data_IF_670041016170
#
_entry.id   IF_670041016170
#
_cell.length_a   1.000
_cell.length_b   1.000
_cell.length_c   1.000
_cell.angle_alpha   90.00
_cell.angle_beta   90.00
_cell.angle_gamma   90.00
#
_symmetry.space_group_name_H-M   'P 1'
#
loop_
_entity.id
_entity.type
_entity.pdbx_description
1 polymer ?
#
# COMPACT_ATOMS: atom_id res chain seq x y z
N UNK A 1 -45.82 -47.76 41.10
CA UNK A 1 -45.19 -47.49 39.85
C UNK A 1 -44.96 -46.04 39.42
N UNK A 2 -43.86 -45.25 39.48
CA UNK A 2 -43.79 -44.42 38.68
C UNK A 2 -42.75 -44.26 37.54
N UNK A 3 -42.88 -44.49 36.12
CA UNK A 3 -42.34 -44.20 35.37
C UNK A 3 -41.26 -43.28 34.84
N UNK A 4 -40.05 -43.02 35.23
CA UNK A 4 -39.40 -41.88 34.63
C UNK A 4 -38.87 -42.11 33.43
N UNK A 5 -38.91 -40.83 32.58
CA UNK A 5 -38.73 -41.11 31.16
C UNK A 5 -37.12 -40.26 31.08
N UNK A 6 -36.47 -41.52 30.38
CA UNK A 6 -35.13 -40.38 30.32
C UNK A 6 -34.99 -39.69 28.77
N UNK A 7 -34.89 -38.75 28.77
CA UNK A 7 -35.16 -37.75 27.72
C UNK A 7 -33.13 -38.05 27.08
N UNK A 8 -32.76 -38.68 26.21
CA UNK A 8 -31.35 -38.39 25.46
C UNK A 8 -31.53 -37.48 24.87
N UNK A 9 -30.59 -36.11 24.43
CA UNK A 9 -30.61 -35.21 23.63
C UNK A 9 -29.05 -35.36 23.73
N UNK A 10 -29.10 -35.51 21.88
CA UNK A 10 -28.25 -35.66 20.84
C UNK A 10 -27.45 -34.44 21.08
N UNK A 11 -26.60 -34.15 21.42
CA UNK A 11 -25.68 -33.14 20.57
C UNK A 11 -24.90 -33.14 20.03
N UNK A 12 -25.53 -32.49 18.53
CA UNK A 12 -24.99 -32.87 17.22
C UNK A 12 -23.57 -31.31 17.25
N UNK A 13 -22.69 -32.04 17.73
CA UNK A 13 -21.69 -30.92 17.78
C UNK A 13 -21.09 -30.73 16.03
N UNK A 14 -21.75 -30.16 15.26
CA UNK A 14 -21.23 -29.08 13.63
C UNK A 14 -19.93 -28.66 13.75
N UNK A 15 -19.06 -29.39 13.74
CA UNK A 15 -17.34 -28.91 13.43
C UNK A 15 -17.43 -28.54 11.86
N UNK A 16 -17.24 -26.98 12.36
CA UNK A 16 -17.28 -25.71 10.86
C UNK A 16 -16.34 -26.56 10.61
N UNK A 17 -15.44 -27.59 9.14
CA UNK A 17 -13.96 -27.78 8.87
C UNK A 17 -14.27 -26.03 7.92
N UNK A 18 -13.38 -25.62 8.16
CA UNK A 18 -12.86 -24.34 7.63
C UNK A 18 -12.06 -24.95 6.31
N UNK A 19 -12.74 -24.77 5.24
CA UNK A 19 -12.27 -25.43 4.30
C UNK A 19 -10.97 -23.78 4.14
N UNK A 20 -9.99 -24.38 3.61
CA UNK A 20 -8.58 -23.09 3.42
C UNK A 20 -9.19 -23.86 1.73
N UNK A 21 -9.41 -22.95 0.87
CA UNK A 21 -9.40 -22.29 -1.00
C UNK A 21 -7.78 -21.80 -0.86
N UNK A 22 -7.72 -22.28 -2.32
CA UNK A 22 -6.53 -22.37 -2.84
C UNK A 22 -6.83 -20.91 -3.69
N UNK A 23 -5.69 -19.94 -3.59
CA UNK A 23 -5.86 -18.51 -4.08
C UNK A 23 -5.37 -18.83 -5.55
N UNK A 24 -5.65 -18.18 -6.38
CA UNK A 24 -5.62 -18.14 -7.64
C UNK A 24 -5.74 -16.53 -8.64
N UNK A 25 -4.87 -16.22 -9.24
CA UNK A 25 -5.43 -14.99 -10.03
C UNK A 25 -6.03 -15.73 -11.29
N UNK A 26 -7.09 -14.80 -11.99
CA UNK A 26 -8.09 -15.08 -12.97
C UNK A 26 -7.66 -14.50 -14.10
N UNK A 27 -6.40 -13.89 -14.61
CA UNK A 27 -6.08 -13.38 -15.63
C UNK A 27 -5.55 -14.15 -16.76
N UNK A 28 -6.53 -14.33 -18.08
CA UNK A 28 -5.74 -14.74 -19.13
C UNK A 28 -5.01 -14.84 -19.28
N UNK A 29 -4.13 -15.99 -19.52
CA UNK A 29 -2.67 -15.71 -20.12
C UNK A 29 -2.60 -15.48 -21.29
N UNK A 30 -1.68 -14.14 -21.82
CA UNK A 30 -1.26 -13.75 -23.47
C UNK A 30 -0.86 -14.97 -24.30
N UNK A 31 -1.33 -15.51 -25.35
CA UNK A 31 -0.96 -16.56 -26.61
C UNK A 31 0.85 -15.75 -27.08
N UNK A 32 1.12 -17.04 -26.90
CA UNK A 32 3.10 -16.80 -27.31
C UNK A 32 2.83 -15.93 -28.99
N UNK A 33 2.01 -15.69 -29.31
CA UNK A 33 2.22 -14.45 -30.47
C UNK A 33 1.58 -13.13 -30.30
N UNK A 34 1.26 -13.38 -28.91
CA UNK A 34 0.49 -11.79 -28.53
C UNK A 34 1.99 -11.39 -27.75
N UNK A 35 2.55 -12.37 -27.13
CA UNK A 35 4.18 -12.16 -26.21
C UNK A 35 5.37 -11.66 -27.13
N UNK A 36 4.86 -12.34 -28.17
CA UNK A 36 6.61 -12.26 -29.14
C UNK A 36 6.24 -10.93 -30.10
N UNK A 37 4.90 -9.95 -30.37
CA UNK A 37 4.69 -9.04 -30.35
C UNK A 37 4.66 -7.81 -29.85
N UNK A 38 4.57 -8.16 -28.14
CA UNK A 38 4.94 -6.93 -27.04
C UNK A 38 6.31 -7.03 -27.69
N UNK A 39 6.95 -8.67 -27.21
CA UNK A 39 8.82 -8.07 -26.65
C UNK A 39 9.02 -7.13 -28.02
N UNK A 40 8.66 -7.33 -29.74
CA UNK A 40 9.32 -6.44 -30.49
C UNK A 40 8.63 -5.16 -30.05
N UNK A 41 7.74 -4.74 -29.66
CA UNK A 41 7.10 -3.40 -29.35
C UNK A 41 7.84 -2.54 -28.63
N UNK A 42 8.29 -3.03 -27.46
CA UNK A 42 9.25 -2.94 -26.36
C UNK A 42 10.93 -2.73 -26.83
N UNK A 43 11.13 -4.03 -27.43
CA UNK A 43 13.01 -3.91 -27.55
C UNK A 43 13.45 -2.43 -27.77
N UNK A 44 12.71 -1.56 -28.91
CA UNK A 44 12.76 -0.29 -28.85
C UNK A 44 13.35 0.31 -27.98
N UNK A 45 12.42 0.06 -26.64
CA UNK A 45 12.96 1.06 -25.58
C UNK A 45 14.20 0.31 -24.93
N UNK A 46 14.79 -0.47 -25.07
CA UNK A 46 15.26 -1.43 -24.40
C UNK A 46 16.99 -0.56 -25.24
N UNK A 47 16.81 -0.63 -26.36
CA UNK A 47 17.71 -0.41 -27.46
C UNK A 47 18.26 0.81 -27.21
N UNK A 48 17.19 2.14 -26.71
CA UNK A 48 17.48 3.64 -26.71
C UNK A 48 18.57 3.95 -25.43
N UNK A 49 18.79 2.66 -24.46
CA UNK A 49 19.12 3.37 -23.33
C UNK A 49 18.10 4.05 -22.16
N UNK A 50 17.34 4.55 -22.94
CA UNK A 50 16.05 5.07 -21.82
C UNK A 50 15.92 4.35 -20.70
N UNK A 51 16.45 3.61 -19.80
CA UNK A 51 16.79 2.57 -19.05
C UNK A 51 16.65 3.65 -17.73
N UNK A 52 15.53 4.27 -17.36
CA UNK A 52 15.36 5.31 -16.59
C UNK A 52 13.91 6.07 -16.06
N UNK A 53 13.31 4.72 -15.43
CA UNK A 53 12.37 4.57 -14.48
C UNK A 53 12.42 5.99 -13.36
N UNK A 54 13.98 6.45 -13.45
CA UNK A 54 14.55 7.43 -12.93
C UNK A 54 14.14 8.51 -13.03
N UNK A 55 14.07 9.21 -14.36
CA UNK A 55 13.77 10.71 -14.50
C UNK A 55 12.89 10.84 -14.61
N UNK A 56 11.27 10.25 -14.65
CA UNK A 56 10.33 11.14 -14.81
C UNK A 56 8.64 9.79 -14.12
N UNK A 57 8.73 10.57 -12.85
CA UNK A 57 7.77 9.68 -12.43
C UNK A 57 5.81 9.89 -12.72
N UNK A 58 5.52 8.45 -12.93
CA UNK A 58 4.05 8.31 -13.55
C UNK A 58 2.94 8.52 -12.50
N UNK A 59 2.22 9.36 -12.58
CA UNK A 59 0.72 10.18 -11.83
C UNK A 59 -0.57 8.63 -12.58
N UNK A 60 -0.19 7.78 -11.83
CA UNK A 60 -1.47 6.57 -11.91
C UNK A 60 -2.93 6.94 -11.30
N UNK A 61 -3.61 8.18 -12.03
CA UNK A 61 -4.84 8.41 -10.93
C UNK A 61 -5.75 7.05 -10.94
N UNK A 62 -6.23 6.89 -9.62
CA UNK A 62 -7.18 5.67 -9.75
C UNK A 62 -8.63 6.37 -9.51
N UNK A 63 -9.73 5.48 -10.49
CA UNK A 63 -10.85 5.21 -10.51
C UNK A 63 -11.32 4.14 -9.56
N UNK A 64 -11.86 4.29 -8.65
CA UNK A 64 -12.74 2.86 -7.92
C UNK A 64 -13.54 2.85 -7.96
N UNK A 65 -14.59 1.84 -8.45
CA UNK A 65 -15.88 1.39 -8.55
C UNK A 65 -16.40 0.00 -7.47
N UNK A 66 -16.94 0.43 -6.65
CA UNK A 66 -17.46 -0.12 -5.40
C UNK A 66 -18.96 -0.78 -6.38
N UNK A 67 -18.93 -1.88 -6.71
CA UNK A 67 -19.95 -2.68 -6.49
C UNK A 67 -20.33 -3.29 -5.36
N UNK A 68 -22.05 -3.38 -5.02
CA UNK A 68 -22.28 -3.63 -3.62
C UNK A 68 -23.63 -4.43 -3.92
N UNK A 69 -23.89 -5.64 -3.23
CA UNK A 69 -24.94 -5.72 -2.89
C UNK A 69 -26.40 -5.52 -2.88
N UNK A 70 -27.61 -5.26 -2.86
CA UNK A 70 -28.82 -4.72 -2.24
C UNK A 70 -29.18 -4.99 -0.83
N UNK A 71 -28.56 -5.94 -0.41
CA UNK A 71 -28.35 -6.14 1.42
C UNK A 71 -26.90 -5.35 1.85
N UNK A 72 -26.25 -4.20 0.72
CA UNK A 72 -25.06 -4.17 1.54
C UNK A 72 -23.82 -4.33 1.72
N UNK A 73 -23.60 -5.31 1.03
CA UNK A 73 -22.46 -5.88 0.91
C UNK A 73 -21.58 -5.62 -0.31
N UNK A 74 -19.98 -5.86 0.62
CA UNK A 74 -19.15 -4.91 -0.68
C UNK A 74 -19.19 -3.57 -0.30
N UNK A 75 -19.71 -2.99 0.10
CA UNK A 75 -19.80 -0.94 0.32
C UNK A 75 -18.53 -0.68 1.39
N UNK A 76 -17.52 -0.80 0.19
CA UNK A 76 -16.13 -0.60 1.21
C UNK A 76 -16.52 1.25 1.45
N UNK A 77 -15.91 1.43 2.54
CA UNK A 77 -15.71 2.67 3.00
C UNK A 77 -14.26 3.84 2.21
N UNK A 78 -14.54 4.89 2.09
CA UNK A 78 -13.51 5.79 1.36
C UNK A 78 -12.16 5.44 2.13
N UNK A 79 -12.10 5.39 3.32
CA UNK A 79 -10.82 5.07 4.03
C UNK A 79 -10.62 3.39 3.62
N UNK A 80 -11.09 2.50 3.28
CA UNK A 80 -10.67 1.24 3.11
C UNK A 80 -10.21 1.37 1.34
N UNK A 81 -10.41 2.18 1.20
CA UNK A 81 -9.91 1.95 -0.29
C UNK A 81 -8.96 2.78 -0.48
N UNK A 82 -8.93 4.05 0.17
CA UNK A 82 -7.61 5.14 -0.02
C UNK A 82 -6.24 4.20 0.75
N UNK A 83 -6.25 3.29 1.95
CA UNK A 83 -5.56 2.55 2.26
C UNK A 83 -5.31 1.24 1.19
N UNK A 84 -6.41 1.01 0.28
CA UNK A 84 -6.09 -0.16 -1.00
C UNK A 84 -4.76 0.21 -1.87
N UNK A 85 -5.12 2.08 -2.08
CA UNK A 85 -4.49 2.57 -2.77
C UNK A 85 -2.83 3.03 -2.34
N UNK A 86 -2.75 3.25 -0.93
CA UNK A 86 -1.21 3.64 -0.38
C UNK A 86 -0.32 2.24 -0.29
N UNK A 87 -1.68 0.92 0.13
CA UNK A 87 -0.66 -0.29 -0.50
C UNK A 87 0.19 -0.51 -1.61
N UNK A 88 -0.89 0.28 -2.61
CA UNK A 88 -0.01 0.03 -3.93
C UNK A 88 1.12 0.97 -4.29
N UNK A 89 1.35 2.39 -3.49
CA UNK A 89 1.92 3.21 -3.48
C UNK A 89 3.10 2.61 -2.34
N UNK A 90 3.10 1.86 -1.64
CA UNK A 90 4.26 1.37 -0.68
C UNK A 90 4.63 0.26 -1.49
N UNK A 91 4.31 -0.38 -2.84
CA UNK A 91 4.83 -1.23 -3.56
C UNK A 91 5.29 -0.54 -4.78
N UNK A 92 4.98 0.01 -5.50
CA UNK A 92 5.39 0.58 -6.27
C UNK A 92 6.35 2.04 -6.76
N UNK A 93 5.91 2.77 -5.77
CA UNK A 93 6.55 4.05 -6.01
C UNK A 93 8.24 4.35 -6.07
N UNK A 94 8.58 3.20 -4.97
CA UNK A 94 10.42 3.48 -5.35
C UNK A 94 11.41 2.76 -6.35
N UNK A 95 10.46 1.41 -6.66
CA UNK A 95 11.47 0.85 -7.73
C UNK A 95 10.98 1.14 -8.92
N UNK A 96 9.37 1.81 -9.14
CA UNK A 96 8.75 1.83 -10.53
C UNK A 96 8.61 3.14 -11.06
N UNK A 97 8.74 4.02 -10.05
CA UNK A 97 8.86 5.24 -9.68
C UNK A 97 6.79 6.18 -10.42
N UNK A 98 6.32 5.29 -10.19
CA UNK A 98 4.87 5.08 -10.03
C UNK A 98 4.01 5.25 -8.97
N UNK A 99 3.21 6.03 -9.04
CA UNK A 99 2.34 6.95 -7.92
C UNK A 99 0.82 7.42 -8.20
N UNK A 100 0.56 6.45 -7.32
CA UNK A 100 -1.32 6.26 -7.31
C UNK A 100 -1.96 7.38 -6.80
N UNK A 101 -2.41 7.93 -7.14
CA UNK A 101 -3.69 9.27 -7.24
C UNK A 101 -5.17 8.73 -6.62
N UNK A 102 -5.26 8.19 -5.72
CA UNK A 102 -7.38 7.82 -6.12
C UNK A 102 -7.88 9.71 -6.31
N UNK A 103 -8.40 9.32 -7.33
CA UNK A 103 -8.90 10.46 -8.02
C UNK A 103 -10.75 10.43 -7.87
N UNK A 104 -11.21 9.11 -8.50
CA UNK A 104 -12.55 8.58 -8.32
C UNK A 104 -12.96 7.72 -7.72
N UNK A 105 -14.13 7.76 -6.87
CA UNK A 105 -15.01 6.98 -5.80
C UNK A 105 -16.77 6.89 -6.51
N UNK A 106 -16.82 5.59 -7.37
CA UNK A 106 -18.36 5.19 -7.77
C UNK A 106 -18.89 4.24 -7.03
N UNK A 107 -19.95 4.29 -6.48
CA UNK A 107 -20.81 3.28 -6.27
C UNK A 107 -21.50 2.90 -6.61
N UNK A 108 -21.99 1.50 -6.80
CA UNK A 108 -22.95 0.95 -7.58
C UNK A 108 -23.85 -0.28 -7.14
N UNK A 109 -25.10 0.30 -6.33
CA UNK A 109 -25.70 -1.24 -6.16
C UNK A 109 -26.31 -2.02 -7.50
N UNK A 110 -25.72 -3.45 -7.53
CA UNK A 110 -26.37 -4.37 -8.34
C UNK A 110 -26.05 -5.73 -7.98
N UNK A 111 -26.79 -6.12 -7.74
CA UNK A 111 -26.27 -8.02 -7.29
C UNK A 111 -26.07 -8.51 -8.53
N UNK A 112 -26.83 -8.45 -9.76
CA UNK A 112 -25.73 -9.12 -10.73
C UNK A 112 -24.46 -8.87 -11.19
N UNK A 113 -23.84 -7.73 -10.97
CA UNK A 113 -22.09 -7.36 -10.95
C UNK A 113 -21.78 -7.63 -9.63
N UNK A 114 -22.29 -7.78 -8.63
CA UNK A 114 -21.76 -7.78 -7.42
C UNK A 114 -21.02 -9.03 -6.97
N UNK A 115 -21.48 -10.20 -7.80
CA UNK A 115 -21.31 -12.04 -7.42
C UNK A 115 -21.15 -12.16 -8.61
N UNK A 116 -19.29 -12.78 -8.55
CA UNK A 116 -18.97 -13.70 -9.55
C UNK A 116 -18.62 -15.10 -9.42
N UNK A 117 -19.22 -15.90 -10.37
CA UNK A 117 -18.58 -17.50 -10.22
C UNK A 117 -17.00 -17.54 -10.79
N UNK A 118 -15.98 -18.80 -10.50
CA UNK A 118 -14.91 -18.40 -10.79
C UNK A 118 -15.01 -18.88 -12.40
N UNK A 119 -16.05 -19.48 -13.04
CA UNK A 119 -15.78 -19.55 -14.83
C UNK A 119 -16.22 -18.40 -15.43
N UNK A 120 -16.57 -17.43 -14.63
CA UNK A 120 -16.98 -15.78 -15.35
C UNK A 120 -15.83 -14.93 -15.11
N UNK A 121 -14.99 -15.01 -13.95
CA UNK A 121 -13.66 -14.48 -13.96
C UNK A 121 -12.90 -14.45 -14.81
N UNK A 122 -12.36 -13.47 -15.69
CA UNK A 122 -11.39 -13.39 -16.63
C UNK A 122 -12.26 -13.79 -17.88
N UNK A 123 -12.91 -13.94 -18.52
CA UNK A 123 -13.71 -14.42 -18.96
C UNK A 123 -14.45 -13.89 -20.29
N UNK A 124 -14.31 -11.64 -20.03
CA UNK A 124 -15.32 -11.01 -20.33
C UNK A 124 -16.98 -11.63 -20.62
N UNK A 125 -17.45 -12.25 -19.74
CA UNK A 125 -18.85 -12.67 -19.39
C UNK A 125 -19.79 -11.18 -19.44
N UNK A 126 -20.68 -11.62 -19.51
CA UNK A 126 -22.37 -10.40 -19.52
C UNK A 126 -21.90 -9.39 -18.63
N UNK A 127 -22.03 -9.86 -17.42
CA UNK A 127 -21.99 -8.94 -16.48
C UNK A 127 -20.87 -7.93 -15.97
N UNK A 128 -19.96 -8.72 -16.44
CA UNK A 128 -18.47 -8.05 -16.26
C UNK A 128 -18.19 -6.58 -17.57
N UNK A 129 -19.08 -7.50 -18.55
CA UNK A 129 -19.35 -6.11 -19.74
C UNK A 129 -20.03 -5.23 -19.49
N UNK A 130 -21.56 -5.53 -18.71
CA UNK A 130 -22.22 -4.29 -18.56
C UNK A 130 -21.74 -4.00 -17.63
N UNK A 131 -20.97 -4.15 -16.57
CA UNK A 131 -20.54 -3.30 -15.25
C UNK A 131 -19.01 -2.22 -15.90
N UNK A 132 -18.53 -3.00 -16.29
CA UNK A 132 -17.19 -1.89 -17.24
C UNK A 132 -17.14 -1.16 -18.11
N UNK A 133 -18.37 -1.14 -19.23
CA UNK A 133 -18.86 -0.71 -20.20
C UNK A 133 -19.97 0.49 -19.40
N UNK A 134 -20.27 0.36 -18.32
CA UNK A 134 -21.31 1.44 -18.00
C UNK A 134 -20.84 2.14 -16.82
N UNK A 135 -19.57 1.55 -15.82
CA UNK A 135 -18.59 2.79 -14.93
C UNK A 135 -17.47 3.10 -15.12
N UNK A 136 -16.76 2.31 -15.69
CA UNK A 136 -15.05 2.96 -16.36
C UNK A 136 -15.32 4.48 -16.74
N UNK A 137 -14.24 5.04 -16.06
CA UNK A 137 -13.91 6.02 -16.03
C UNK A 137 -12.95 6.36 -16.45
N UNK A 138 -12.38 6.88 -17.98
CA UNK A 138 -11.65 7.83 -18.97
C UNK A 138 -10.38 6.90 -18.76
N UNK A 139 -10.35 5.39 -19.70
CA UNK A 139 -9.62 4.30 -19.24
C UNK A 139 -8.16 4.97 -19.49
N UNK A 140 -8.10 6.03 -20.71
CA UNK A 140 -6.60 6.94 -20.97
C UNK A 140 -5.84 7.26 -20.01
N UNK A 141 -6.48 7.71 -18.84
CA UNK A 141 -5.90 8.72 -18.28
C UNK A 141 -6.22 7.84 -16.56
N UNK A 142 -7.32 7.01 -16.23
CA UNK A 142 -7.16 6.71 -14.66
C UNK A 142 -7.30 4.97 -15.24
N UNK A 143 -6.36 4.05 -13.79
CA UNK A 143 -6.33 2.93 -13.77
C UNK A 143 -7.91 2.75 -12.98
N UNK A 144 -8.70 1.72 -13.79
CA UNK A 144 -9.79 1.48 -13.34
C UNK A 144 -9.98 0.49 -12.20
N UNK A 145 -10.41 0.23 -10.82
CA UNK A 145 -10.70 -0.78 -10.23
C UNK A 145 -11.91 -1.18 -9.96
N UNK A 146 -12.06 -2.56 -9.72
CA UNK A 146 -13.36 -2.96 -9.26
C UNK A 146 -13.69 -3.71 -8.43
N UNK A 147 -14.31 -3.40 -7.60
CA UNK A 147 -14.48 -4.13 -6.07
C UNK A 147 -16.04 -4.90 -6.16
N UNK A 148 -15.56 -6.45 -6.23
CA UNK A 148 -16.93 -7.10 -6.40
C UNK A 148 -16.41 -8.67 -5.19
N UNK A 149 -17.46 -9.66 -5.30
CA UNK A 149 -17.63 -10.77 -4.18
C UNK A 149 -17.27 -11.94 -5.59
N UNK A 150 -16.13 -12.67 -5.52
CA UNK A 150 -16.24 -13.91 -5.85
C UNK A 150 -16.38 -15.33 -5.14
N UNK A 151 -16.74 -15.95 -6.06
CA UNK A 151 -17.26 -17.46 -5.04
C UNK A 151 -16.20 -18.36 -5.01
N UNK A 152 -15.68 -19.15 -3.94
CA UNK A 152 -15.19 -20.65 -4.56
C UNK A 152 -15.64 -21.13 -5.06
N UNK A 153 -14.63 -22.05 -5.89
CA UNK A 153 -15.28 -23.56 -7.19
C UNK A 153 -14.03 -24.16 -6.85
N UNK A 154 -14.94 -25.83 -6.66
CA UNK A 154 -13.91 -26.62 -6.92
C UNK A 154 -12.51 -26.63 -5.98
N UNK A 155 -12.54 -26.25 -4.56
CA UNK A 155 -10.71 -26.05 -3.90
C UNK A 155 -9.91 -24.84 -4.01
N UNK A 156 -10.68 -24.20 -5.14
CA UNK A 156 -10.01 -23.06 -4.97
C UNK A 156 -10.45 -21.38 -5.17
N UNK A 157 -10.26 -20.08 -5.43
CA UNK A 157 -11.06 -18.95 -5.33
C UNK A 157 -10.01 -18.11 -6.42
N UNK A 158 -10.76 -17.28 -6.93
CA UNK A 158 -9.69 -16.28 -7.96
C UNK A 158 -10.30 -14.87 -6.84
N UNK A 159 -9.39 -14.33 -7.04
CA UNK A 159 -9.22 -13.28 -5.84
C UNK A 159 -9.02 -11.72 -7.00
N UNK A 160 -8.62 -11.72 -7.92
CA UNK A 160 -8.56 -10.74 -9.03
C UNK A 160 -8.50 -11.64 -10.23
N UNK A 161 -8.68 -10.74 -11.11
CA UNK A 161 -8.13 -10.53 -12.34
C UNK A 161 -7.92 -9.04 -13.16
N UNK A 162 -7.38 -9.14 -14.47
CA UNK A 162 -7.50 -8.38 -15.17
C UNK A 162 -6.96 -8.61 -16.42
N UNK A 163 -6.96 -7.94 -17.53
CA UNK A 163 -6.53 -8.25 -19.20
C UNK A 163 -5.21 -7.04 -19.55
N UNK A 164 -4.42 -7.82 -20.00
CA UNK A 164 -3.20 -6.96 -20.56
C UNK A 164 -3.22 -6.23 -21.25
N UNK A 165 -2.52 -5.27 -21.30
CA UNK A 165 -2.72 -3.90 -21.27
C UNK A 165 -2.62 -4.07 -23.02
N UNK A 166 -2.36 -5.42 -23.93
CA UNK A 166 -2.62 -4.97 -25.25
C UNK A 166 -3.51 -6.00 -25.95
N UNK A 167 -4.41 -6.52 -24.89
CA UNK A 167 -5.41 -6.94 -25.56
C UNK A 167 -6.24 -5.93 -25.79
N UNK A 168 -6.38 -4.72 -25.65
CA UNK A 168 -7.57 -3.83 -26.49
C UNK A 168 -7.25 -2.14 -26.06
N UNK A 169 -7.31 -1.29 -26.91
CA UNK A 169 -6.76 -0.04 -26.96
C UNK A 169 -6.94 0.30 -25.37
N UNK A 170 -6.00 1.49 -25.64
CA UNK A 170 -6.28 2.14 -23.99
C UNK A 170 -7.28 2.81 -23.76
N UNK A 171 -8.08 3.52 -24.80
CA UNK A 171 -9.58 3.74 -24.51
C UNK A 171 -10.45 2.94 -24.15
N UNK A 172 -10.14 1.49 -24.11
CA UNK A 172 -11.27 0.41 -24.38
C UNK A 172 -11.71 0.35 -22.47
N UNK A 173 -12.91 -0.20 -22.21
CA UNK A 173 -13.53 -0.11 -20.60
C UNK A 173 -12.71 -1.48 -20.40
N UNK A 174 -12.16 -1.95 -21.01
CA UNK A 174 -11.54 -3.50 -20.82
C UNK A 174 -10.51 -3.23 -19.84
N UNK A 175 -9.88 -2.09 -19.83
CA UNK A 175 -8.05 -1.82 -19.00
C UNK A 175 -8.77 -1.12 -17.57
N UNK A 176 -8.58 -1.78 -16.55
CA UNK A 176 -8.14 -2.11 -15.66
C UNK A 176 -8.93 -3.20 -14.83
N UNK A 177 -9.00 -3.40 -13.29
CA UNK A 177 -8.60 -5.09 -12.80
C UNK A 177 -9.70 -5.06 -11.82
N UNK A 178 -10.25 -5.80 -11.70
CA UNK A 178 -11.25 -6.67 -10.78
C UNK A 178 -11.03 -7.75 -9.91
N UNK A 179 -11.26 -7.11 -8.48
CA UNK A 179 -10.63 -7.39 -7.24
C UNK A 179 -11.98 -8.04 -6.14
N UNK A 180 -11.69 -8.88 -5.38
CA UNK A 180 -12.33 -9.62 -3.92
C UNK A 180 -12.34 -8.40 -3.59
N UNK A 181 -13.85 -7.32 -3.28
CA UNK A 181 -13.72 -6.49 -1.90
C UNK A 181 -12.62 -7.22 -0.51
N UNK A 182 -12.87 -8.29 -0.20
CA UNK A 182 -12.26 -9.01 0.91
C UNK A 182 -10.63 -8.92 0.97
N UNK A 183 -10.15 -8.62 -0.10
CA UNK A 183 -9.12 -8.76 -0.77
C UNK A 183 -7.87 -7.90 -0.70
N UNK A 184 -8.30 -6.70 -0.76
CA UNK A 184 -7.85 -5.23 -1.00
C UNK A 184 -6.40 -5.34 -0.48
N UNK A 185 -6.15 -5.81 0.61
CA UNK A 185 -5.07 -5.52 1.21
C UNK A 185 -4.16 -6.54 1.35
N UNK A 186 -4.69 -7.32 1.00
CA UNK A 186 -3.73 -8.75 0.51
C UNK A 186 -2.95 -9.22 -0.38
N UNK A 187 -2.17 -8.01 -0.98
CA UNK A 187 -1.40 -8.60 -1.94
C UNK A 187 -2.08 -8.62 -3.23
N UNK A 188 -3.16 -8.78 -3.84
CA UNK A 188 -4.01 -8.84 -5.03
C UNK A 188 -4.22 -8.24 -5.87
N UNK A 189 -4.12 -7.14 -4.84
CA UNK A 189 -4.29 -5.60 -5.68
C UNK A 189 -3.24 -5.09 -6.37
N UNK A 190 -1.71 -5.50 -5.91
CA UNK A 190 -0.50 -5.22 -6.26
C UNK A 190 -0.11 -6.32 -7.32
N UNK A 191 -0.86 -7.38 -7.06
CA UNK A 191 -0.39 -8.44 -7.97
C UNK A 191 -1.21 -7.88 -9.49
N UNK A 192 -2.33 -8.03 -9.19
CA UNK A 192 -3.22 -7.66 -10.58
C UNK A 192 -2.72 -6.20 -11.39
N UNK A 193 -2.24 -5.33 -10.45
CA UNK A 193 -1.73 -3.87 -10.65
C UNK A 193 -0.49 -4.15 -11.63
N UNK A 194 0.46 -5.26 -11.45
CA UNK A 194 1.52 -6.12 -12.21
C UNK A 194 0.85 -6.02 -13.52
N UNK A 195 -0.13 -6.95 -13.61
CA UNK A 195 -0.71 -7.55 -15.11
C UNK A 195 -1.11 -6.18 -15.51
N UNK A 196 -1.76 -4.81 -14.86
CA UNK A 196 -1.60 -3.67 -15.75
C UNK A 196 -0.70 -3.61 -16.42
N UNK A 197 0.11 -3.18 -16.29
CA UNK A 197 1.16 -2.98 -16.49
C UNK A 197 2.30 -3.91 -17.47
N UNK A 198 1.66 -4.91 -17.84
CA UNK A 198 1.94 -6.40 -18.20
C UNK A 198 3.19 -7.38 -17.85
N UNK A 199 3.32 -7.34 -16.44
CA UNK A 199 4.00 -8.12 -15.98
C UNK A 199 3.63 -9.41 -15.83
N UNK A 200 3.92 -10.20 -16.20
CA UNK A 200 3.67 -11.86 -16.21
C UNK A 200 3.94 -12.71 -15.12
N UNK A 201 3.12 -13.69 -14.94
CA UNK A 201 3.35 -14.46 -13.63
C UNK A 201 4.81 -14.99 -13.71
N UNK A 202 5.54 -15.05 -12.59
CA UNK A 202 6.90 -15.41 -12.61
C UNK A 202 7.24 -17.19 -12.41
N UNK A 203 5.91 -17.67 -12.92
CA UNK A 203 6.14 -19.33 -13.60
C UNK A 203 5.43 -19.27 -15.19
N UNK A 204 5.59 -18.20 -15.85
CA UNK A 204 4.82 -18.41 -17.08
C UNK A 204 5.98 -18.57 -18.05
N UNK A 205 5.73 -19.22 -18.36
CA UNK A 205 7.26 -20.26 -19.58
C UNK A 205 8.07 -21.09 -18.84
N UNK A 206 7.77 -21.67 -17.44
CA UNK A 206 8.62 -22.53 -16.67
C UNK A 206 10.12 -22.72 -16.72
N UNK A 207 10.29 -23.75 -16.51
CA UNK A 207 11.94 -23.47 -16.56
C UNK A 207 12.66 -23.85 -17.95
N UNK A 208 12.59 -22.49 -18.41
CA UNK A 208 12.96 -21.81 -19.47
C UNK A 208 14.05 -20.88 -19.70
N UNK A 209 14.61 -20.61 -20.76
CA UNK A 209 15.54 -18.77 -20.21
C UNK A 209 14.65 -18.17 -20.65
N UNK A 210 13.26 -17.97 -21.76
CA UNK A 210 12.65 -16.26 -21.40
C UNK A 210 11.47 -16.81 -20.26
N UNK A 211 11.62 -17.49 -19.55
CA UNK A 211 10.23 -17.21 -18.55
C UNK A 211 9.47 -16.01 -18.58
N UNK A 212 9.45 -15.49 -17.80
CA UNK A 212 8.70 -14.00 -17.51
C UNK A 212 8.85 -13.08 -18.63
N UNK A 213 9.93 -13.41 -19.59
CA UNK A 213 10.59 -12.66 -20.65
C UNK A 213 11.39 -11.13 -19.23
N UNK A 214 11.91 -11.26 -18.39
CA UNK A 214 12.34 -10.46 -17.84
C UNK A 214 13.78 -11.00 -16.92
N UNK A 215 15.19 -10.33 -17.51
CA UNK A 215 16.05 -11.02 -17.13
C UNK A 215 16.49 -11.49 -15.84
N UNK A 216 16.28 -10.63 -14.82
CA UNK A 216 16.37 -10.35 -13.60
C UNK A 216 15.42 -11.37 -12.20
N UNK A 217 14.52 -12.27 -13.03
CA UNK A 217 13.62 -12.78 -12.28
C UNK A 217 14.03 -14.45 -12.71
N UNK A 218 14.23 -15.27 -11.79
CA UNK A 218 14.80 -16.43 -11.79
C UNK A 218 13.82 -17.18 -12.22
N UNK A 219 13.43 -18.69 -13.85
CA UNK A 219 13.25 -18.95 -13.72
C UNK A 219 12.31 -20.33 -12.98
N UNK A 220 11.56 -20.39 -12.70
CA UNK A 220 10.65 -21.44 -11.62
C UNK A 220 9.40 -22.70 -12.03
N UNK A 221 9.26 -23.36 -12.07
CA UNK A 221 8.12 -24.75 -12.30
C UNK A 221 6.92 -23.63 -12.69
N UNK A 222 6.28 -24.21 -13.88
CA UNK A 222 4.82 -23.50 -14.10
C UNK A 222 3.63 -24.04 -13.40
N UNK A 223 3.95 -24.93 -12.50
CA UNK A 223 2.85 -24.94 -11.02
C UNK A 223 2.62 -24.09 -10.26
N UNK A 224 3.15 -22.78 -10.51
CA UNK A 224 3.51 -21.67 -9.77
C UNK A 224 4.04 -22.23 -7.91
N UNK A 225 4.11 -21.43 -7.20
CA UNK A 225 4.67 -21.67 -5.85
C UNK A 225 3.70 -20.94 -4.51
N UNK A 226 3.51 -21.65 -4.04
CA UNK A 226 2.17 -21.16 -2.76
C UNK A 226 3.25 -21.19 -1.08
N UNK A 227 4.17 -21.64 -1.24
CA UNK A 227 4.95 -21.52 -0.08
C UNK A 227 5.76 -20.58 -0.08
N UNK A 228 6.34 -20.30 1.32
CA UNK A 228 7.82 -19.20 1.31
C UNK A 228 8.97 -20.00 1.43
N UNK A 229 9.47 -20.94 1.01
CA UNK A 229 10.86 -21.71 1.17
C UNK A 229 11.60 -20.90 0.42
N UNK A 230 12.33 -19.89 0.81
CA UNK A 230 13.74 -19.08 0.21
C UNK A 230 14.36 -19.43 -0.28
N UNK A 231 14.39 -20.69 -0.10
CA UNK A 231 15.65 -21.73 -0.64
C UNK A 231 15.25 -22.67 -1.32
N UNK A 232 13.85 -23.05 -1.92
CA UNK A 232 13.17 -23.31 -3.11
C UNK A 232 13.74 -23.29 -4.41
N UNK A 233 14.25 -24.79 -5.13
CA UNK A 233 14.96 -24.64 -6.81
C UNK A 233 14.59 -25.39 -7.24
N UNK A 234 13.46 -25.43 -8.10
CA UNK A 234 12.82 -25.83 -9.31
C UNK A 234 13.51 -26.29 -10.56
N UNK A 235 14.06 -25.24 -10.67
CA UNK A 235 14.93 -25.57 -11.79
C UNK A 235 16.07 -25.42 -11.73
N UNK A 236 16.90 -26.45 -10.88
CA UNK A 236 18.25 -26.42 -10.75
C UNK A 236 19.27 -26.53 -12.01
N UNK A 237 18.98 -26.52 -13.05
CA UNK A 237 20.29 -26.48 -14.25
C UNK A 237 20.73 -25.48 -14.81
N UNK A 238 19.24 -24.55 -14.42
CA UNK A 238 19.58 -23.04 -14.48
C UNK A 238 19.57 -22.22 -13.23
N UNK A 239 20.93 -21.50 -13.49
CA UNK A 239 21.09 -20.30 -12.23
C UNK A 239 19.79 -19.78 -11.81
N UNK A 240 19.55 -19.27 -10.31
CA UNK A 240 18.94 -18.87 -9.21
C UNK A 240 17.95 -20.00 -9.09
N UNK A 241 17.60 -18.98 -7.56
CA UNK A 241 16.56 -19.87 -6.60
C UNK A 241 15.52 -19.09 -7.15
N UNK A 242 13.89 -19.78 -6.79
CA UNK A 242 12.75 -19.90 -6.86
C UNK A 242 12.25 -18.21 -6.27
N UNK A 243 12.01 -17.17 -7.42
CA UNK A 243 11.61 -16.02 -6.81
C UNK A 243 10.11 -15.75 -5.83
N UNK A 244 10.51 -16.78 -4.93
CA UNK A 244 8.95 -17.46 -3.94
C UNK A 244 8.89 -15.76 -3.06
N UNK A 245 9.43 -14.62 -3.31
CA UNK A 245 9.10 -13.44 -2.73
C UNK A 245 8.59 -12.61 -3.25
N UNK A 246 8.77 -12.94 -4.81
CA UNK A 246 7.92 -12.05 -5.85
C UNK A 246 6.86 -11.55 -5.67
N UNK A 247 5.81 -10.19 -6.13
CA UNK A 247 4.49 -10.19 -5.87
C UNK A 247 3.58 -10.69 -6.91
N UNK A 248 4.48 -11.32 -8.34
CA UNK A 248 3.69 -11.81 -9.48
C UNK A 248 3.78 -13.15 -9.27
N UNK A 249 3.86 -13.78 -7.96
CA UNK A 249 4.05 -15.27 -7.50
C UNK A 249 2.97 -15.51 -6.73
N UNK A 250 2.50 -16.16 -6.52
CA UNK A 250 1.26 -17.14 -5.37
C UNK A 250 1.31 -17.46 -4.10
N UNK A 251 2.69 -17.47 -3.56
CA UNK A 251 3.30 -17.72 -2.47
C UNK A 251 2.73 -16.58 -1.63
N UNK A 252 2.58 -17.45 -0.29
CA UNK A 252 2.45 -16.24 0.69
C UNK A 252 3.29 -15.52 1.65
N UNK A 253 4.16 -15.26 0.96
CA UNK A 253 5.31 -14.11 0.92
C UNK A 253 5.95 -13.10 0.25
N UNK A 254 4.79 -12.90 -0.94
CA UNK A 254 4.72 -12.35 -1.83
C UNK A 254 5.21 -10.92 -1.22
N UNK A 255 6.14 -9.92 -1.77
CA UNK A 255 6.07 -8.39 -1.67
C UNK A 255 7.47 -7.77 -2.17
N UNK A 256 8.08 -8.69 -3.14
CA UNK A 256 8.76 -7.86 -3.88
C UNK A 256 9.06 -7.80 -5.29
N UNK A 257 9.35 -6.57 -5.90
CA UNK A 257 9.99 -6.47 -7.51
C UNK A 257 11.05 -6.56 -7.65
N UNK A 258 11.29 -7.14 -8.83
CA UNK A 258 12.77 -6.76 -9.40
C UNK A 258 13.16 -5.53 -10.84
N UNK A 259 13.90 -4.85 -10.48
CA UNK A 259 14.31 -3.59 -11.32
C UNK A 259 13.76 -3.97 -13.08
N UNK A 260 14.21 -5.14 -13.44
CA UNK A 260 13.39 -5.81 -14.64
C UNK A 260 12.29 -5.86 -14.73
N UNK A 261 11.44 -5.73 -13.82
CA UNK A 261 9.97 -5.78 -13.76
C UNK A 261 9.89 -4.06 -13.71
N UNK A 262 10.57 -3.29 -13.22
CA UNK A 262 9.92 -1.82 -13.41
C UNK A 262 10.72 -1.23 -14.76
N UNK A 263 11.53 -1.58 -15.22
CA UNK A 263 11.89 -1.41 -16.77
C UNK A 263 10.77 -1.93 -17.45
N UNK A 264 10.48 -3.07 -17.63
CA UNK A 264 9.40 -3.54 -18.58
C UNK A 264 7.65 -3.24 -18.71
N UNK A 265 7.79 -2.69 -17.00
CA UNK A 265 6.34 -1.73 -16.60
C UNK A 265 6.38 -0.41 -17.41
N UNK A 266 7.55 0.46 -17.41
CA UNK A 266 7.71 1.22 -18.37
C UNK A 266 7.51 1.35 -19.62
N UNK A 267 8.19 0.44 -19.97
CA UNK A 267 8.26 0.41 -21.45
C UNK A 267 6.59 0.13 -22.09
N UNK A 268 6.02 -0.69 -21.03
CA UNK A 268 4.09 -1.18 -21.58
C UNK A 268 3.90 0.02 -21.38
N UNK A 269 3.93 0.42 -20.12
CA UNK A 269 3.05 1.77 -20.38
C UNK A 269 3.55 2.95 -21.47
N UNK A 270 4.47 3.55 -21.77
CA UNK A 270 4.80 3.82 -23.09
C UNK A 270 4.45 3.18 -24.22
N UNK A 271 4.05 2.59 -24.08
CA UNK A 271 3.90 1.46 -25.85
C UNK A 271 2.25 1.31 -25.79
N UNK A 272 1.44 1.23 -24.37
CA UNK A 272 0.20 0.61 -24.62
C UNK A 272 -0.82 1.63 -23.56
N UNK A 273 -0.03 2.39 -22.60
CA UNK A 273 -1.03 3.08 -21.56
C UNK A 273 -0.07 4.82 -21.64
N UNK A 274 0.13 5.07 -23.07
CA UNK A 274 0.88 6.43 -22.89
C UNK A 274 -0.15 7.76 -22.41
N UNK A 275 -1.15 7.39 -22.40
CA UNK A 275 -2.42 8.80 -21.66
C UNK A 275 -2.15 8.76 -20.17
N UNK A 276 -1.31 7.30 -19.48
CA UNK A 276 -0.79 7.91 -17.91
C UNK A 276 0.04 8.83 -17.39
N UNK A 277 0.85 8.99 -18.80
CA UNK A 277 2.03 9.77 -19.05
C UNK A 277 1.87 11.33 -19.06
N UNK A 278 0.48 11.20 -19.39
CA UNK A 278 -0.26 13.05 -19.75
C UNK A 278 -0.66 13.48 -18.38
N UNK A 279 -0.69 12.68 -17.20
CA UNK A 279 -1.37 12.43 -15.92
C UNK A 279 0.07 13.47 -15.09
N UNK A 280 -0.28 14.79 -14.99
CA UNK A 280 0.28 15.76 -13.91
C UNK A 280 -0.31 15.63 -12.80
N UNK A 281 0.77 15.68 -11.75
CA UNK A 281 1.15 15.96 -10.37
C UNK A 281 0.87 17.27 -10.45
N UNK A 282 -0.67 17.18 -9.69
CA UNK A 282 -1.30 18.19 -8.83
C UNK A 282 -1.35 18.70 -7.57
N UNK A 283 -0.99 18.11 -6.74
CA UNK A 283 -0.83 18.20 -5.32
C UNK A 283 0.76 17.68 -4.83
N UNK A 284 1.29 18.44 -4.03
CA UNK A 284 2.25 17.77 -3.33
C UNK A 284 2.29 16.43 -2.54
N UNK A 285 3.09 15.66 -2.29
CA UNK A 285 3.55 14.60 -1.50
C UNK A 285 4.14 14.97 0.07
N UNK A 286 3.64 16.09 0.63
CA UNK A 286 4.75 16.25 1.85
C UNK A 286 4.85 14.88 2.88
N UNK A 287 5.79 14.78 3.83
CA UNK A 287 5.72 13.89 4.43
C UNK A 287 6.86 14.48 5.42
N UNK A 288 7.45 13.64 6.37
CA UNK A 288 7.67 14.09 7.84
C UNK A 288 9.43 13.28 7.73
N UNK A 289 11.05 14.35 7.85
CA UNK A 289 11.90 13.38 7.50
C UNK A 289 12.88 13.33 9.02
N UNK A 290 12.27 14.24 9.80
CA UNK A 290 13.01 14.16 10.96
C UNK A 290 11.92 14.94 12.14
N UNK A 291 12.00 14.12 13.84
CA UNK A 291 11.38 15.17 14.38
C UNK A 291 12.54 14.92 15.80
N UNK A 292 12.87 16.66 15.66
CA UNK A 292 14.37 16.42 17.09
C UNK A 292 13.47 17.35 18.11
N UNK A 293 13.40 16.88 19.31
CA UNK A 293 13.69 18.09 20.73
C UNK A 293 14.73 18.66 20.65
N UNK A 294 14.41 20.14 20.69
CA UNK A 294 15.21 21.04 21.16
C UNK A 294 15.96 22.00 22.23
N UNK A 295 16.68 22.32 22.99
CA UNK A 295 16.69 23.34 24.33
C UNK A 295 15.94 22.43 24.92
N UNK A 296 16.51 20.92 25.58
CA UNK A 296 15.91 20.28 26.67
C UNK A 296 17.51 20.49 27.39
N UNK A 297 16.95 20.14 28.66
CA UNK A 297 17.93 20.54 29.57
C UNK A 297 18.98 20.15 29.70
N UNK A 298 19.31 19.20 29.41
CA UNK A 298 20.67 17.98 29.22
C UNK A 298 20.64 17.66 27.84
N UNK A 299 20.17 18.19 26.76
CA UNK A 299 20.77 17.95 25.51
C UNK A 299 20.84 16.65 24.89
N UNK A 300 20.36 15.78 24.98
CA UNK A 300 20.22 14.32 24.76
C UNK A 300 19.08 14.39 23.38
N UNK A 301 18.15 15.06 23.09
CA UNK A 301 17.47 15.35 22.21
C UNK A 301 15.98 14.38 22.87
N UNK A 302 15.53 13.98 24.05
CA UNK A 302 14.82 13.32 24.90
C UNK A 302 13.87 14.26 26.11
N UNK A 303 12.47 14.68 26.00
CA UNK A 303 11.85 15.18 26.72
C UNK A 303 11.63 14.72 28.01
N UNK A 304 11.78 15.62 28.93
CA UNK A 304 11.58 14.71 30.50
C UNK A 304 10.57 15.26 31.23
N UNK A 305 9.67 14.75 31.89
CA UNK A 305 8.79 14.98 32.85
C UNK A 305 8.86 16.39 33.40
N UNK A 306 8.32 16.97 32.91
CA UNK A 306 8.06 18.56 33.71
C UNK A 306 9.14 19.71 32.60
N UNK A 307 9.74 19.39 31.64
CA UNK A 307 10.23 20.05 30.85
C UNK A 307 9.49 20.76 29.70
N UNK A 308 9.77 21.99 29.06
CA UNK A 308 9.13 22.67 28.15
C UNK A 308 10.62 22.73 27.25
N UNK A 309 10.18 22.03 26.15
CA UNK A 309 11.37 22.61 24.67
C UNK A 309 10.70 22.85 23.33
N UNK A 310 11.80 22.80 22.21
CA UNK A 310 11.25 23.40 21.46
C UNK A 310 11.02 21.77 20.55
N UNK A 311 10.22 21.70 19.45
CA UNK A 311 10.30 20.62 18.85
C UNK A 311 10.60 20.98 17.06
N UNK A 312 11.55 20.94 16.77
CA UNK A 312 12.40 21.16 15.28
C UNK A 312 11.68 20.15 14.34
N UNK A 313 11.35 20.07 12.97
CA UNK A 313 10.49 19.14 12.28
C UNK A 313 11.30 19.94 10.52
N UNK A 314 11.67 18.36 10.12
CA UNK A 314 12.26 18.29 8.54
C UNK A 314 11.27 17.60 7.97
N UNK A 315 10.39 18.53 7.08
CA UNK A 315 9.55 18.02 5.94
C UNK A 315 10.17 17.81 4.32
N UNK A 316 9.58 17.00 4.12
CA UNK A 316 9.94 16.63 2.48
C UNK A 316 8.88 16.68 1.70
N UNK A 317 8.79 17.06 -0.35
CA UNK A 317 8.07 16.82 -0.73
C UNK A 317 8.49 15.85 -1.47
N UNK A 318 7.79 14.32 -1.40
CA UNK A 318 8.99 13.32 -1.93
C UNK A 318 8.53 13.65 -3.80
N UNK A 319 7.33 13.96 -3.84
CA UNK A 319 7.33 13.92 -5.26
C UNK A 319 5.85 14.96 -5.33
N UNK A 320 5.45 15.26 -6.70
CA UNK A 320 3.99 15.82 -7.31
C UNK A 320 4.72 17.05 -7.71
N UNK A 321 3.44 18.33 -7.53
CA UNK A 321 3.44 19.56 -7.44
C UNK A 321 4.67 20.27 -6.47
N UNK A 322 4.86 21.45 -6.84
CA UNK A 322 5.46 22.26 -5.50
C UNK A 322 4.62 22.66 -3.99
N UNK A 323 5.14 22.63 -3.11
CA UNK A 323 4.54 22.64 -1.93
C UNK A 323 4.42 23.97 -1.68
N UNK A 324 3.30 25.26 -1.82
CA UNK A 324 3.68 26.22 -1.32
C UNK A 324 2.83 26.61 0.19
N UNK A 325 3.63 27.69 0.49
CA UNK A 325 2.50 28.08 1.95
C UNK A 325 2.17 27.12 3.12
N UNK A 326 3.36 26.17 3.30
CA UNK A 326 2.79 25.28 3.81
C UNK A 326 3.15 25.24 5.63
N UNK A 327 1.80 25.30 5.71
CA UNK A 327 0.82 24.99 7.25
C UNK A 327 1.11 24.04 8.23
N UNK A 328 1.91 23.90 8.85
CA UNK A 328 1.89 22.63 9.56
C UNK A 328 1.36 22.71 10.93
N UNK A 329 0.28 21.37 11.43
CA UNK A 329 -0.54 21.94 13.14
C UNK A 329 -0.06 20.54 13.92
N UNK A 330 0.43 20.81 15.01
CA UNK A 330 1.08 19.48 15.94
C UNK A 330 -0.09 19.28 16.39
N UNK A 331 -0.72 18.31 16.85
CA UNK A 331 -1.79 17.70 17.47
C UNK A 331 -1.61 16.77 18.44
N UNK A 332 -2.26 16.22 19.76
CA UNK A 332 -2.25 15.04 20.21
C UNK A 332 -3.43 15.19 20.95
N UNK A 333 -3.86 14.25 21.38
CA UNK A 333 -5.20 13.21 22.19
C UNK A 333 -4.32 13.14 23.38
N UNK A 334 -3.23 12.47 23.66
CA UNK A 334 -2.59 12.33 25.14
C UNK A 334 -2.09 13.49 26.15
N UNK A 335 -2.90 13.10 27.42
CA UNK A 335 -2.71 14.46 28.39
C UNK A 335 -1.48 14.70 28.74
N UNK A 336 -0.74 14.01 28.66
CA UNK A 336 0.97 13.84 29.08
C UNK A 336 1.62 15.11 28.55
N UNK A 337 1.21 15.30 27.07
CA UNK A 337 2.00 16.53 26.48
C UNK A 337 1.23 17.82 26.38
N UNK A 338 1.66 18.99 26.75
CA UNK A 338 0.97 20.56 26.63
C UNK A 338 1.66 20.82 24.95
N UNK A 339 0.90 21.37 24.72
CA UNK A 339 1.44 21.73 23.05
C UNK A 339 0.77 23.40 23.40
N UNK A 340 2.13 24.37 23.56
CA UNK A 340 2.30 25.64 23.97
C UNK A 340 2.26 26.20 22.95
N UNK A 341 2.88 26.14 21.43
CA UNK A 341 2.95 26.38 20.37
C UNK A 341 2.78 25.03 19.02
N UNK A 342 1.38 24.79 18.68
CA UNK A 342 1.43 23.86 17.60
C UNK A 342 0.94 24.20 16.14
N UNK A 343 1.79 25.54 15.79
CA UNK A 343 1.58 26.15 14.12
C UNK A 343 3.24 25.89 13.89
N UNK A 344 3.47 25.20 12.62
CA UNK A 344 4.66 26.35 11.98
C UNK A 344 3.90 26.28 10.64
N UNK A 345 4.98 27.67 10.09
CA UNK A 345 4.36 28.26 8.60
C UNK A 345 5.62 28.07 7.80
N UNK A 346 5.41 27.43 6.73
CA UNK A 346 6.58 27.57 5.63
C UNK A 346 5.96 28.19 4.75
N UNK A 347 7.25 29.18 4.07
CA UNK A 347 7.04 30.52 3.64
C UNK A 347 7.80 30.40 1.35
N UNK A 348 8.45 29.37 1.72
CA UNK A 348 9.68 29.39 0.95
C UNK A 348 8.72 28.06 -0.22
N UNK A 349 7.75 28.16 -1.19
CA UNK A 349 7.77 26.60 -2.16
C UNK A 349 9.14 25.59 -1.59
N UNK A 350 8.06 24.37 -1.33
CA UNK A 350 9.19 23.15 -1.29
C UNK A 350 8.68 22.69 -2.62
N UNK A 351 9.80 22.00 -3.27
CA UNK A 351 9.79 21.70 -5.04
C UNK A 351 9.56 19.95 -4.42
N UNK A 352 9.46 19.43 -5.34
CA UNK A 352 9.54 18.02 -5.62
C UNK A 352 11.02 17.13 -5.49
N UNK A 353 11.24 16.50 -4.44
CA UNK A 353 12.57 15.77 -3.67
C UNK A 353 13.19 17.19 -3.05
N UNK A 354 12.67 17.77 -2.57
CA UNK A 354 13.48 18.99 -1.45
C UNK A 354 13.26 18.34 0.08
N UNK A 355 13.56 18.67 0.71
CA UNK A 355 13.34 18.89 2.28
C UNK A 355 14.03 20.54 2.87
N UNK A 356 13.26 20.42 3.78
CA UNK A 356 13.26 21.86 4.65
C UNK A 356 13.06 21.31 6.22
N UNK A 357 13.91 22.27 7.01
CA UNK A 357 13.62 22.35 8.40
C UNK A 357 13.33 23.05 8.89
N UNK A 358 12.52 24.29 8.13
CA UNK A 358 11.83 24.98 8.86
C UNK A 358 11.87 26.63 8.34
N UNK A 359 11.27 27.57 9.19
CA UNK A 359 12.11 28.79 9.10
C UNK A 359 12.63 29.05 10.52
N UNK A 360 14.26 29.35 10.83
CA UNK A 360 15.05 29.47 11.45
C UNK A 360 14.09 29.90 12.80
N UNK A 361 13.37 30.63 13.06
CA UNK A 361 12.55 31.27 14.11
C UNK A 361 11.00 30.99 14.03
N UNK A 362 9.81 29.75 13.96
CA UNK A 362 9.06 29.21 13.93
C UNK A 362 9.50 28.03 14.10
N UNK A 363 8.97 27.06 15.34
CA UNK A 363 9.55 25.96 15.73
C UNK A 363 8.19 25.62 16.79
N UNK A 364 7.66 24.59 16.68
CA UNK A 364 6.69 23.91 18.00
C UNK A 364 7.39 24.50 19.48
N UNK A 365 6.87 24.30 20.19
CA UNK A 365 7.07 25.15 21.73
C UNK A 365 6.28 23.59 22.42
N UNK A 366 6.56 22.53 23.10
CA UNK A 366 5.84 21.35 23.78
C UNK A 366 6.62 21.32 25.22
N UNK A 367 5.46 21.08 26.21
CA UNK A 367 6.07 20.57 27.60
C UNK A 367 5.35 19.32 28.11
N UNK A 368 6.46 18.32 28.53
CA UNK A 368 5.63 17.57 29.06
C UNK A 368 5.16 17.84 30.77
N UNK A 369 4.22 16.91 30.95
CA UNK A 369 3.22 17.45 32.36
C UNK A 369 4.65 17.21 33.40
N UNK A 370 4.41 17.62 34.47
CA UNK A 370 5.28 16.69 35.75
C UNK A 370 4.56 15.78 36.33
N UNK A 371 5.42 14.62 36.43
CA UNK A 371 4.92 13.61 37.20
C UNK A 371 4.45 12.84 36.45
N UNK A 372 4.47 12.75 35.24
CA UNK A 372 3.53 11.56 34.53
C UNK A 372 4.79 10.46 34.34
N UNK A 373 3.99 9.35 33.85
CA UNK A 373 4.57 8.12 32.95
C UNK A 373 5.11 8.19 32.04
N UNK A 374 6.77 7.55 32.57
CA UNK A 374 7.21 7.94 30.77
C UNK A 374 6.97 6.68 29.85
N UNK A 375 7.51 7.20 28.61
CA UNK A 375 6.60 6.53 27.48
C UNK A 375 6.77 7.24 26.37
N UNK A 376 6.07 6.54 25.19
CA UNK A 376 5.77 7.38 24.13
C UNK A 376 4.78 7.86 23.66
N UNK A 377 4.32 9.10 23.16
CA UNK A 377 3.43 9.82 22.76
C UNK A 377 3.27 9.77 21.42
N UNK A 378 1.79 9.50 21.05
CA UNK A 378 1.23 9.36 19.81
C UNK A 378 1.25 11.00 19.41
N UNK A 379 2.05 11.53 18.23
CA UNK A 379 1.23 13.09 17.96
C UNK A 379 0.71 12.60 16.50
N UNK A 380 -0.20 13.86 15.92
CA UNK A 380 -0.13 14.12 14.75
C UNK A 380 0.52 15.21 13.95
N UNK A 381 1.07 15.07 12.78
CA UNK A 381 1.08 16.12 11.85
C UNK A 381 0.48 16.56 11.22
N UNK A 382 -0.27 17.89 10.98
CA UNK A 382 -1.78 17.73 9.85
C UNK A 382 -1.13 19.17 9.26
N UNK A 383 -0.52 18.84 7.79
CA UNK A 383 0.44 19.88 6.66
C UNK A 383 -0.78 19.85 5.64
N UNK A 384 -1.08 21.43 5.70
CA UNK A 384 -2.09 22.13 4.73
C UNK A 384 -1.22 22.75 3.68
N UNK A 385 -1.19 22.93 2.43
CA UNK A 385 -1.15 23.40 0.73
C UNK A 385 -2.28 24.32 0.77
N UNK A 386 -2.63 25.83 0.89
CA UNK A 386 -3.90 26.51 0.03
C UNK A 386 -3.10 26.91 -0.98
N UNK A 387 -3.93 25.82 -1.80
CA UNK A 387 -3.50 25.80 -3.45
C UNK A 387 -4.74 26.34 -3.70
N UNK A 388 -5.14 27.24 -4.19
CA UNK A 388 -6.92 28.05 -4.33
C UNK A 388 -7.80 27.29 -5.07
N UNK A 389 -7.23 26.91 -6.48
CA UNK A 389 -7.84 25.71 -6.78
C UNK A 389 -7.77 24.05 -6.74
N UNK A 390 -7.00 23.51 -5.70
CA UNK A 390 -6.66 22.29 -5.10
C UNK A 390 -6.07 22.24 -3.80
N UNK A 391 -6.70 22.68 -2.36
CA UNK A 391 -6.01 22.47 -1.51
C UNK A 391 -5.28 20.89 -1.04
N UNK A 392 -5.00 20.87 -0.54
CA UNK A 392 -3.76 20.11 -0.37
C UNK A 392 -3.75 19.59 1.57
N UNK A 393 -4.60 18.48 2.08
CA UNK A 393 -3.96 18.64 3.60
C UNK A 393 -3.85 16.66 4.11
N UNK A 394 -2.61 16.45 4.57
CA UNK A 394 -2.19 15.08 5.21
C UNK A 394 -1.83 15.24 6.54
N UNK A 395 -1.99 14.31 6.92
CA UNK A 395 -2.02 14.12 8.52
C UNK A 395 -0.57 12.54 8.83
N UNK A 396 0.38 13.13 9.47
CA UNK A 396 1.36 12.31 9.63
C UNK A 396 1.73 11.88 11.00
N UNK A 397 1.28 10.57 11.11
CA UNK A 397 1.64 10.42 12.78
C UNK A 397 3.27 10.17 13.19
N UNK A 398 3.45 11.13 14.12
CA UNK A 398 4.84 10.95 14.96
C UNK A 398 4.72 10.32 16.30
N UNK A 399 6.30 9.94 16.48
CA UNK A 399 6.24 9.42 18.05
C UNK A 399 6.99 10.43 18.88
N UNK A 400 6.64 10.93 20.13
CA UNK A 400 7.57 11.48 21.08
C UNK A 400 7.91 10.72 22.20
N UNK A 401 9.57 10.27 22.81
CA UNK A 401 9.80 9.50 23.62
C UNK A 401 9.89 10.65 25.14
N UNK A 402 9.31 10.26 25.96
CA UNK A 402 9.63 11.02 26.92
C UNK A 402 10.17 9.70 28.25
N UNK A 403 11.16 10.35 28.44
CA UNK A 403 12.13 9.23 29.20
C UNK A 403 12.88 9.75 30.31
N UNK A 404 13.79 9.32 31.02
CA UNK A 404 14.85 9.75 31.72
C UNK A 404 16.44 9.24 31.68
N UNK A 405 16.27 8.54 30.91
CA UNK A 405 17.38 8.15 30.46
C UNK A 405 18.19 9.06 29.47
N UNK A 406 19.06 9.60 30.44
CA UNK A 406 20.04 10.44 29.70
C UNK A 406 21.37 10.09 29.26
N UNK A 407 22.51 10.70 28.47
CA UNK A 407 23.52 10.52 28.25
C UNK A 407 24.47 11.58 29.62
N UNK A 408 25.12 10.03 30.44
CA UNK A 408 25.70 10.94 31.65
C UNK A 408 25.29 10.27 32.73
N UNK A 409 23.99 9.53 32.80
CA UNK A 409 23.38 9.01 33.88
C UNK A 409 22.98 7.90 34.59
N UNK A 410 23.48 7.37 35.10
CA UNK A 410 23.64 7.77 36.81
C UNK A 410 24.92 9.04 36.94
N UNK A 411 25.35 10.33 36.90
CA UNK A 411 26.06 10.98 37.86
C UNK A 411 26.26 10.29 39.37
N UNK A 412 28.02 10.19 39.11
CA UNK A 412 28.55 9.92 40.81
C UNK A 412 27.87 10.40 41.49
N UNK A 413 27.12 9.67 42.59
CA UNK A 413 27.28 10.02 43.77
C UNK A 413 25.53 10.50 43.82
N UNK A 414 24.75 9.56 43.02
CA UNK A 414 23.41 9.86 43.53
C UNK A 414 22.77 8.21 43.99
N UNK A 415 21.96 8.56 45.58
CA UNK A 415 21.31 7.17 45.96
C UNK A 415 20.05 7.13 45.85
N UNK A 416 19.59 6.21 44.84
CA UNK A 416 18.53 5.93 44.60
C UNK A 416 18.26 5.22 45.88
N UNK A 417 16.99 5.88 46.84
CA UNK A 417 15.74 5.79 47.61
C UNK A 417 14.78 4.89 47.16
N UNK A 418 14.85 3.73 47.28
CA UNK A 418 13.67 2.73 46.77
C UNK A 418 12.38 3.37 48.53
N UNK A 419 11.13 3.27 47.93
CA UNK A 419 10.63 3.65 49.10
C UNK A 419 10.41 2.25 50.12
N UNK A 420 10.47 2.76 51.75
CA UNK A 420 10.40 1.65 52.08
C UNK A 420 9.63 0.87 52.05
N UNK A 421 9.86 -0.44 52.38
CA UNK A 421 8.72 -1.88 52.35
C UNK A 421 8.25 -1.55 53.86
N UNK A 422 6.54 -1.28 53.14
CA UNK A 422 5.59 -1.44 55.02
C UNK A 422 5.42 -3.04 55.49
N UNK A 423 6.12 -3.32 56.01
CA UNK A 423 5.12 -5.13 56.65
C UNK A 423 4.80 -4.78 57.74
N UNK A 424 3.37 -5.09 57.85
CA UNK A 424 2.44 -4.97 59.25
C UNK A 424 3.21 -6.91 59.72
N UNK A 425 3.84 -7.14 60.98
CA UNK A 425 4.46 -7.56 61.98
C UNK A 425 3.89 -7.63 62.98
N UNK A 426 2.58 -7.58 63.00
CA UNK A 426 1.55 -7.63 64.69
C UNK A 426 0.85 -8.54 64.40
N UNK A 427 1.52 -9.88 64.29
CA UNK A 427 0.26 -10.58 65.60
C UNK A 427 0.43 -10.42 66.24
#
# INVERSE_FOLDING_TARGET
MRVFAIIITFLITTSLFSQNFQSICGTPNPSQEQIEIVQQGIESYYDINSRTPDDDPVNVKVAWHVISSSAGQGDLTDSQIQSAVDVLNLRYNELFNFYFTLAVITRHENDDWYVFEAVECGNQGSDEQQMRSQTATDPVHYYNIWSVLTMPEDGYIIYGWNYFPFDSAESSYWQGTVLNYTTILSGTLEHEAGHYFGLYHTFQGGCTGENDYIDDTPPMDSDAIYSCDQNQDSCPDIDGLDPVTNVMNYSDCNYDFTPGQAERAYAITEEYHPGLLENEFHYPNLGVVSAETLEDTDSDGVLNPGETSNLKIEIINYWGADADSILVTLSTVDSRLLILDSTIQFLEPLAHGESSDGPNMDIFQIQAIDGIMMGTIDCNLNMKTPNGDRPYEIDVPIELSISLNQRGFPIGGMVIKSSPIIADLDN
#
